data_IF_686318858285
#
_entry.id   IF_686318858285
#
_cell.length_a   1.000
_cell.length_b   1.000
_cell.length_c   1.000
_cell.angle_alpha   90.00
_cell.angle_beta   90.00
_cell.angle_gamma   90.00
#
_symmetry.space_group_name_H-M   'P 1'
#
loop_
_entity.id
_entity.type
_entity.pdbx_description
1 polymer ?
#
# COMPACT_ATOMS: atom_id res chain seq x y z
N UNK A 1 18.83 -16.77 -25.87
CA UNK A 1 18.36 -16.62 -24.18
C UNK A 1 18.46 -14.90 -23.86
N UNK A 2 16.99 -14.07 -23.85
CA UNK A 2 17.24 -13.18 -23.47
C UNK A 2 17.57 -12.77 -22.08
N UNK A 3 18.38 -12.23 -21.50
CA UNK A 3 18.49 -12.10 -19.58
C UNK A 3 17.62 -10.54 -19.77
N UNK A 4 16.71 -10.43 -19.50
CA UNK A 4 15.69 -8.91 -18.92
C UNK A 4 16.41 -8.45 -17.54
N UNK A 5 16.75 -7.56 -17.96
CA UNK A 5 17.57 -6.84 -16.58
C UNK A 5 16.33 -6.52 -15.32
N UNK A 6 16.78 -6.97 -14.56
CA UNK A 6 15.54 -6.21 -13.33
C UNK A 6 15.30 -5.16 -13.48
N UNK A 7 14.23 -4.17 -12.55
CA UNK A 7 14.02 -2.75 -12.54
C UNK A 7 14.59 -2.86 -11.39
N UNK A 8 15.48 -1.38 -11.57
CA UNK A 8 15.99 -0.35 -10.65
C UNK A 8 14.85 -0.13 -9.87
N UNK A 9 15.51 -0.05 -8.51
CA UNK A 9 14.35 0.66 -7.23
C UNK A 9 13.66 2.06 -7.49
N UNK A 10 14.34 2.87 -8.93
CA UNK A 10 13.31 4.23 -9.24
C UNK A 10 12.45 3.41 -10.57
N UNK A 11 12.17 2.47 -10.99
CA UNK A 11 11.89 2.08 -11.80
C UNK A 11 11.10 1.10 -11.00
N UNK A 12 11.17 0.96 -10.44
CA UNK A 12 9.72 0.31 -9.37
C UNK A 12 8.93 1.21 -8.73
N UNK A 13 9.35 2.08 -8.37
CA UNK A 13 8.70 3.67 -8.12
C UNK A 13 8.13 4.16 -8.99
N UNK A 14 8.36 4.40 -10.30
CA UNK A 14 7.79 4.75 -11.24
C UNK A 14 6.77 4.17 -12.06
N UNK A 15 6.47 2.47 -11.58
CA UNK A 15 5.49 1.83 -11.95
C UNK A 15 4.44 1.87 -11.08
N UNK A 16 4.61 2.44 -9.79
CA UNK A 16 3.19 2.23 -8.52
C UNK A 16 3.12 3.69 -8.27
N UNK A 17 3.99 4.75 -9.44
CA UNK A 17 3.62 5.86 -9.03
C UNK A 17 2.11 6.41 -8.56
N UNK A 18 1.28 5.94 -10.14
CA UNK A 18 0.34 6.08 -10.49
C UNK A 18 -0.93 5.14 -9.39
N UNK A 19 -0.60 4.17 -9.01
CA UNK A 19 -1.49 3.51 -7.92
C UNK A 19 -2.11 4.00 -6.77
N UNK A 20 -3.63 3.71 -6.69
CA UNK A 20 -3.96 4.72 -6.13
C UNK A 20 -3.27 3.73 -4.42
N UNK A 21 -3.07 4.37 -3.47
CA UNK A 21 -2.68 4.17 -2.12
C UNK A 21 -3.31 4.57 -1.39
N UNK A 22 -3.60 3.90 -0.30
CA UNK A 22 -4.89 4.56 0.88
C UNK A 22 -2.95 4.69 1.85
N UNK A 23 -3.50 6.34 2.54
CA UNK A 23 -2.46 6.38 3.29
C UNK A 23 -3.32 6.28 4.77
N UNK A 24 -2.87 5.19 5.63
CA UNK A 24 -3.41 5.30 7.32
C UNK A 24 -2.75 5.83 8.07
N UNK A 25 -3.32 6.55 8.96
CA UNK A 25 -2.37 7.39 9.68
C UNK A 25 -2.94 6.73 11.30
N UNK A 26 -1.51 6.34 12.01
CA UNK A 26 -1.59 5.84 12.88
C UNK A 26 -1.54 6.72 14.59
N UNK A 27 -2.47 6.68 15.20
CA UNK A 27 -1.67 7.33 16.29
C UNK A 27 -0.85 7.29 17.15
N UNK A 28 -0.04 7.65 18.15
CA UNK A 28 0.62 7.43 19.01
C UNK A 28 0.43 5.46 20.18
N UNK A 29 -1.00 5.20 20.21
CA UNK A 29 -0.88 4.00 20.40
C UNK A 29 -1.57 2.74 19.65
N UNK A 30 -1.28 3.03 17.80
CA UNK A 30 -1.57 2.33 16.99
C UNK A 30 -2.83 2.31 16.47
N UNK A 31 -3.82 3.52 16.85
CA UNK A 31 -5.11 3.27 16.22
C UNK A 31 -5.61 4.39 15.07
N UNK A 32 -5.85 3.44 14.21
CA UNK A 32 -6.85 4.38 13.05
C UNK A 32 -8.19 4.93 13.15
N UNK A 33 -8.56 5.37 12.27
CA UNK A 33 -9.66 5.99 12.15
C UNK A 33 -10.73 5.31 10.74
N UNK A 34 -11.20 4.11 11.16
CA UNK A 34 -12.33 2.94 10.19
C UNK A 34 -12.70 3.89 9.01
N UNK A 35 -13.35 5.65 8.84
CA UNK A 35 -14.06 6.03 8.10
C UNK A 35 -13.44 6.82 7.29
N UNK A 36 -11.99 7.01 8.40
CA UNK A 36 -10.81 7.95 7.59
C UNK A 36 -10.16 6.38 6.75
N UNK A 37 -10.28 5.28 6.73
CA UNK A 37 -9.32 4.32 6.06
C UNK A 37 -9.72 2.83 5.96
N UNK A 38 -11.29 3.30 5.29
CA UNK A 38 -12.13 1.85 4.99
C UNK A 38 -11.77 0.86 4.39
N UNK A 39 -10.52 0.86 3.22
CA UNK A 39 -10.32 -0.59 2.60
C UNK A 39 -9.23 -0.89 3.27
N UNK A 40 -8.51 -0.02 4.22
CA UNK A 40 -7.42 -1.04 5.12
C UNK A 40 -8.26 -1.59 6.38
N UNK A 41 -9.53 -1.04 6.76
CA UNK A 41 -9.87 -1.95 7.16
C UNK A 41 -11.08 -2.64 7.15
N UNK A 42 -11.28 -2.80 5.54
CA UNK A 42 -12.12 -4.39 5.07
C UNK A 42 -11.61 -5.21 5.39
N UNK A 43 -9.85 -4.81 4.56
CA UNK A 43 -8.86 -5.64 4.75
C UNK A 43 -8.41 -6.44 5.74
N UNK A 44 -8.35 -5.80 7.01
CA UNK A 44 -7.85 -6.22 8.29
C UNK A 44 -9.30 -7.33 8.54
N UNK A 45 -10.71 -7.18 8.16
CA UNK A 45 -11.32 -7.69 9.20
C UNK A 45 -12.18 -8.63 8.15
N UNK A 46 -11.19 -8.69 6.89
CA UNK A 46 -12.14 -9.68 5.66
C UNK A 46 -12.10 -11.30 6.21
N UNK A 47 -11.37 -11.64 7.06
CA UNK A 47 -11.14 -12.86 7.63
C UNK A 47 -12.25 -13.28 9.10
N UNK A 48 -12.64 -11.99 9.67
CA UNK A 48 -13.66 -12.45 10.87
C UNK A 48 -14.81 -12.91 10.91
#
# INVERSE_FOLDING_TARGET
MVIRALPTADEWADLFKNTPTEVVNLDKRGHYDPEKSPAFHDWMHEND
#
